data_IF_129737597384
#
_entry.id   IF_129737597384
#
_cell.length_a   1.000
_cell.length_b   1.000
_cell.length_c   1.000
_cell.angle_alpha   90.00
_cell.angle_beta   90.00
_cell.angle_gamma   90.00
#
_symmetry.space_group_name_H-M   'P 1'
#
loop_
_entity.id
_entity.type
_entity.pdbx_description
1 polymer ?
#
# COMPACT_ATOMS: atom_id res chain seq x y z
N UNK A 1 30.12 7.87 32.34
CA UNK A 1 28.90 8.19 31.90
C UNK A 1 28.23 6.30 31.38
N UNK A 2 27.58 5.53 32.49
CA UNK A 2 26.64 4.26 31.92
C UNK A 2 26.05 4.64 30.71
N UNK A 3 26.03 3.85 29.80
CA UNK A 3 25.33 3.75 28.76
C UNK A 3 24.21 3.47 29.51
N UNK A 4 22.84 4.01 28.48
CA UNK A 4 21.57 3.87 28.88
C UNK A 4 20.92 2.37 28.06
N UNK A 5 19.80 1.74 28.65
CA UNK A 5 19.31 0.45 28.40
C UNK A 5 19.03 0.64 27.21
N UNK A 6 18.57 1.80 26.10
CA UNK A 6 18.61 2.01 25.04
C UNK A 6 19.79 1.84 24.34
N UNK A 7 21.02 2.85 24.81
CA UNK A 7 22.30 2.47 23.76
C UNK A 7 22.96 1.24 23.55
N UNK A 8 22.40 0.15 24.52
CA UNK A 8 22.92 -0.94 24.59
C UNK A 8 22.67 -2.02 23.97
N UNK A 9 20.92 -2.12 23.15
CA UNK A 9 19.91 -2.39 22.51
C UNK A 9 20.45 -2.20 21.00
N UNK A 10 20.68 -0.94 20.98
CA UNK A 10 20.71 0.06 19.20
C UNK A 10 22.45 -0.57 19.46
N UNK A 11 23.27 -0.49 19.90
CA UNK A 11 24.58 -1.16 20.23
C UNK A 11 24.79 -2.89 20.24
N UNK A 12 23.25 -3.43 20.17
CA UNK A 12 23.47 -4.40 20.64
C UNK A 12 23.26 -5.52 18.87
N UNK A 13 23.78 -7.03 18.90
CA UNK A 13 23.19 -7.42 17.36
C UNK A 13 21.27 -7.06 17.43
N UNK A 14 20.91 -7.52 17.83
CA UNK A 14 19.36 -7.07 17.97
C UNK A 14 19.13 -5.95 17.29
N UNK A 15 19.52 -4.82 17.56
CA UNK A 15 19.40 -3.24 17.45
C UNK A 15 19.57 -3.14 15.74
N UNK A 16 20.96 -3.61 15.78
CA UNK A 16 21.38 -3.71 13.98
C UNK A 16 20.31 -4.32 13.23
N UNK A 17 19.99 -5.87 13.98
CA UNK A 17 18.79 -6.65 12.75
C UNK A 17 17.65 -6.34 12.94
N UNK A 18 17.14 -5.08 13.91
CA UNK A 18 16.14 -4.04 13.68
C UNK A 18 16.04 -3.24 12.89
N UNK A 19 17.41 -2.42 12.55
CA UNK A 19 17.21 -1.51 11.63
C UNK A 19 17.41 -1.94 9.98
N UNK A 20 17.77 -3.25 10.13
CA UNK A 20 17.85 -3.61 8.50
C UNK A 20 16.49 -3.74 7.89
N UNK A 21 15.29 -4.74 9.35
CA UNK A 21 14.31 -4.98 9.06
C UNK A 21 13.20 -3.49 8.44
N UNK A 22 13.57 -2.89 9.24
CA UNK A 22 12.61 -1.20 9.00
C UNK A 22 12.71 -0.90 7.80
N UNK A 23 14.63 -1.14 7.49
CA UNK A 23 14.90 -0.53 5.91
C UNK A 23 14.48 -1.47 4.80
N UNK A 24 14.05 -3.06 5.31
CA UNK A 24 12.99 -3.79 4.25
C UNK A 24 11.98 -3.26 4.28
N UNK A 25 11.14 -3.28 5.63
CA UNK A 25 9.80 -2.92 5.80
C UNK A 25 9.32 -1.41 4.92
N UNK A 26 10.23 -0.44 4.82
CA UNK A 26 10.40 0.43 3.70
C UNK A 26 10.05 0.27 2.39
N UNK A 27 11.09 -0.75 2.17
CA UNK A 27 11.04 -1.11 0.59
C UNK A 27 9.27 -1.68 0.33
N UNK A 28 9.51 -2.87 1.39
CA UNK A 28 8.35 -3.54 1.35
C UNK A 28 7.28 -2.71 1.34
N UNK A 29 6.94 -2.01 1.81
CA UNK A 29 5.82 -0.57 1.83
C UNK A 29 5.76 0.35 0.33
N UNK A 30 6.44 0.26 -0.23
CA UNK A 30 6.92 0.72 -1.62
C UNK A 30 6.07 -0.08 -2.72
N UNK A 31 6.78 -1.39 -2.33
CA UNK A 31 6.81 -2.72 -3.34
C UNK A 31 5.30 -3.05 -3.11
N UNK A 32 4.89 -3.35 -2.49
CA UNK A 32 3.61 -3.71 -1.80
C UNK A 32 2.09 -3.71 -2.77
N UNK A 33 2.32 -2.33 -3.01
CA UNK A 33 1.13 -1.71 -4.46
C UNK A 33 1.24 -2.26 -5.99
N UNK A 34 2.45 -2.52 -5.94
CA UNK A 34 2.44 -3.18 -7.04
C UNK A 34 1.85 -4.56 -7.25
N UNK A 35 1.29 -5.47 -6.50
CA UNK A 35 0.75 -6.51 -6.08
C UNK A 35 -0.37 -6.02 -7.10
N UNK A 36 -1.51 -5.40 -7.09
CA UNK A 36 -2.23 -4.60 -7.55
C UNK A 36 -2.62 -4.85 -8.97
N UNK A 37 -0.88 -4.52 -9.70
CA UNK A 37 -0.59 -4.77 -11.17
C UNK A 37 -1.73 -5.98 -11.77
N UNK A 38 -1.29 -6.93 -11.16
CA UNK A 38 -1.86 -8.51 -12.27
C UNK A 38 -3.13 -7.95 -12.33
N UNK A 39 -3.59 -7.71 -11.28
CA UNK A 39 -5.68 -7.50 -10.89
C UNK A 39 -5.62 -6.24 -12.19
N UNK A 40 -5.14 -5.66 -12.49
CA UNK A 40 -5.26 -4.19 -12.83
C UNK A 40 -5.32 -5.01 -14.33
N UNK A 41 -4.08 -5.83 -14.90
CA UNK A 41 -3.87 -6.26 -16.44
C UNK A 41 -5.03 -7.15 -16.86
N UNK A 42 -5.67 -7.84 -15.75
CA UNK A 42 -6.79 -9.35 -15.38
C UNK A 42 -7.90 -8.07 -16.33
N UNK A 43 -8.34 -6.88 -15.31
CA UNK A 43 -9.46 -5.89 -15.86
C UNK A 43 -9.90 -5.20 -16.56
N UNK A 44 -8.38 -4.74 -17.58
CA UNK A 44 -8.60 -3.86 -18.68
C UNK A 44 -8.04 -4.21 -19.80
N UNK A 45 -7.28 -6.08 -20.11
CA UNK A 45 -6.83 -6.33 -21.41
C UNK A 45 -6.98 -7.77 -21.13
N UNK A 46 -7.34 -8.63 -20.22
CA UNK A 46 -7.27 -9.72 -20.81
C UNK A 46 -8.28 -10.49 -19.86
N UNK A 47 -9.05 -10.09 -19.03
CA UNK A 47 -10.67 -10.69 -18.74
C UNK A 47 -10.89 -9.96 -18.56
N UNK A 48 -11.46 -8.60 -19.13
CA UNK A 48 -12.47 -7.35 -18.57
C UNK A 48 -13.64 -7.75 -18.70
N UNK A 49 -14.21 -8.89 -19.15
CA UNK A 49 -15.79 -9.40 -19.21
C UNK A 49 -16.01 -10.21 -17.74
N UNK A 50 -14.93 -10.70 -17.50
CA UNK A 50 -15.06 -10.82 -15.53
C UNK A 50 -14.87 -9.59 -14.85
N UNK A 51 -15.59 -8.75 -14.98
CA UNK A 51 -15.14 -7.63 -14.07
C UNK A 51 -16.25 -7.07 -13.41
N UNK A 52 -17.47 -7.79 -13.73
CA UNK A 52 -18.88 -8.24 -12.52
C UNK A 52 -18.51 -8.81 -11.37
N UNK A 53 -17.66 -9.84 -11.15
CA UNK A 53 -16.93 -10.35 -10.64
C UNK A 53 -16.45 -9.68 -9.05
N UNK A 54 -15.95 -8.61 -9.69
CA UNK A 54 -14.93 -7.19 -8.53
C UNK A 54 -16.27 -6.28 -8.24
N UNK A 55 -16.06 -6.48 -6.63
CA UNK A 55 -16.64 -5.47 -5.56
C UNK A 55 -16.09 -4.04 -6.00
N UNK A 56 -16.89 -3.37 -6.19
CA UNK A 56 -16.68 -1.80 -6.27
C UNK A 56 -16.87 -1.03 -5.60
N UNK A 57 -17.61 -1.28 -4.15
CA UNK A 57 -17.75 -0.85 -2.99
C UNK A 57 -16.16 -1.18 -2.07
N UNK A 58 -15.69 -2.76 -2.20
CA UNK A 58 -14.23 -3.00 -2.02
C UNK A 58 -13.06 -1.69 -2.12
N UNK A 59 -13.06 -2.06 -4.02
CA UNK A 59 -12.02 -1.23 -4.36
C UNK A 59 -12.28 0.43 -3.84
N UNK A 60 -13.27 0.95 -4.05
CA UNK A 60 -13.47 2.17 -3.15
C UNK A 60 -13.14 2.43 -2.07
N UNK A 61 -13.48 1.54 -1.04
CA UNK A 61 -13.05 1.74 0.50
C UNK A 61 -11.49 1.57 0.39
N UNK A 62 -11.10 0.73 -0.17
CA UNK A 62 -9.43 0.90 -0.43
C UNK A 62 -8.69 2.01 -1.00
N UNK A 63 -9.24 2.77 -2.01
CA UNK A 63 -9.02 3.98 -2.09
C UNK A 63 -9.24 4.68 -1.60
N UNK A 64 -10.59 5.22 -0.58
CA UNK A 64 -10.68 6.09 0.36
C UNK A 64 -9.43 5.67 1.60
N UNK A 65 -9.38 4.49 2.14
CA UNK A 65 -8.89 4.42 3.52
C UNK A 65 -7.12 4.69 3.18
N UNK A 66 -6.57 4.20 1.95
CA UNK A 66 -5.00 4.52 1.04
C UNK A 66 -5.08 6.02 1.36
N UNK A 67 -5.82 7.06 0.64
CA UNK A 67 -6.22 8.34 0.79
C UNK A 67 -6.06 8.62 2.36
N UNK A 68 -6.93 8.18 3.22
CA UNK A 68 -7.01 8.76 4.76
C UNK A 68 -5.41 8.29 5.63
N UNK A 69 -4.83 7.33 4.71
CA UNK A 69 -3.55 7.27 5.47
C UNK A 69 -2.33 7.22 4.84
N UNK A 70 -2.65 8.22 3.62
CA UNK A 70 -1.52 9.17 2.65
C UNK A 70 -1.66 10.40 3.06
N UNK A 71 -1.94 10.98 3.50
CA UNK A 71 -2.62 12.22 4.34
C UNK A 71 -2.44 12.35 5.74
N UNK A 72 -2.66 10.86 6.44
CA UNK A 72 -1.74 10.52 7.39
C UNK A 72 -0.22 10.67 7.84
N UNK A 73 0.39 9.59 6.64
CA UNK A 73 1.39 9.44 6.23
C UNK A 73 2.33 10.89 5.73
N UNK A 74 1.65 12.29 4.83
CA UNK A 74 2.46 13.46 4.93
C UNK A 74 2.12 13.98 6.28
N UNK A 75 1.16 14.09 6.90
CA UNK A 75 1.53 14.94 8.41
C UNK A 75 2.54 13.99 9.31
N UNK A 76 2.73 12.80 9.50
CA UNK A 76 3.91 12.05 10.54
C UNK A 76 5.14 12.23 9.48
N UNK A 77 5.63 12.51 8.49
CA UNK A 77 6.28 12.44 7.39
C UNK A 77 6.90 11.44 7.42
N UNK A 78 6.67 10.12 7.34
CA UNK A 78 7.26 9.02 7.12
C UNK A 78 7.42 7.94 5.80
N UNK A 79 8.17 8.49 5.10
CA UNK A 79 8.42 8.45 3.55
C UNK A 79 7.67 6.80 3.14
N UNK A 80 7.65 5.63 4.01
CA UNK A 80 6.97 4.17 3.55
C UNK A 80 5.41 4.37 3.51
N UNK A 81 5.00 5.02 4.56
CA UNK A 81 3.21 5.50 4.61
C UNK A 81 2.81 6.45 3.44
N UNK A 82 3.55 7.41 3.80
CA UNK A 82 2.93 8.32 2.54
C UNK A 82 3.00 7.83 0.84
N UNK A 83 4.39 7.06 0.65
CA UNK A 83 4.83 7.33 -0.70
C UNK A 83 3.79 5.39 -0.85
N UNK A 84 3.67 4.52 -0.12
CA UNK A 84 3.21 3.02 -0.29
C UNK A 84 1.52 3.37 -0.44
N UNK A 85 0.75 4.39 0.59
CA UNK A 85 -0.42 4.53 0.35
C UNK A 85 -0.63 5.31 -0.76
N UNK A 86 -0.02 5.94 -1.30
CA UNK A 86 -0.12 7.01 -2.56
C UNK A 86 -0.27 6.45 -3.59
N UNK A 87 0.76 5.10 -3.52
CA UNK A 87 0.50 4.83 -4.46
C UNK A 87 -0.57 3.40 -4.82
N UNK A 88 -0.87 2.83 -3.76
CA UNK A 88 -2.01 1.92 -3.60
C UNK A 88 -3.51 2.75 -3.77
N UNK A 89 -3.46 3.85 -3.48
CA UNK A 89 -4.70 5.23 -3.46
C UNK A 89 -4.76 5.05 -4.97
N UNK A 90 -3.67 5.39 -6.14
CA UNK A 90 -3.51 5.06 -7.54
C UNK A 90 -3.98 3.92 -8.16
N UNK A 91 -3.69 2.98 -7.67
CA UNK A 91 -3.78 1.72 -8.29
C UNK A 91 -5.49 1.26 -7.56
N UNK A 92 -6.19 1.43 -6.71
CA UNK A 92 -7.23 1.31 -6.16
C UNK A 92 -8.18 2.03 -6.68
N UNK A 93 -8.05 3.41 -6.98
CA UNK A 93 -8.87 4.16 -7.80
C UNK A 93 -8.57 3.82 -9.63
N UNK A 94 -7.76 3.31 -9.80
CA UNK A 94 -7.62 3.00 -11.57
C UNK A 94 -8.80 1.18 -11.45
N UNK A 95 -8.74 0.71 -10.70
CA UNK A 95 -9.54 -0.73 -10.41
C UNK A 95 -11.13 -0.62 -9.94
N UNK A 96 -11.30 1.15 -9.44
CA UNK A 96 -12.58 1.67 -9.64
C UNK A 96 -13.04 1.82 -10.85
N UNK A 97 -12.42 2.35 -11.38
CA UNK A 97 -12.44 2.74 -12.53
C UNK A 97 -12.25 2.19 -13.87
N UNK A 98 -11.54 1.09 -13.97
CA UNK A 98 -12.11 -0.12 -14.73
C UNK A 98 -13.01 -0.57 -14.13
N UNK A 99 -13.56 -0.89 -13.12
CA UNK A 99 -14.75 -1.83 -12.51
C UNK A 99 -16.11 -0.96 -13.52
N UNK A 100 -16.13 0.36 -13.04
CA UNK A 100 -17.29 1.25 -13.55
C UNK A 100 -17.22 0.78 -15.55
N UNK A 101 -16.15 1.21 -16.29
CA UNK A 101 -16.01 1.05 -17.60
C UNK A 101 -16.53 -0.48 -17.71
N UNK A 102 -16.12 -1.79 -17.42
CA UNK A 102 -16.29 -2.56 -17.81
C UNK A 102 -17.97 -3.34 -17.22
N UNK A 103 -18.43 -3.24 -15.94
CA UNK A 103 -19.38 -3.54 -15.52
C UNK A 103 -20.32 -2.86 -14.57
N UNK A 104 -20.16 -1.56 -14.50
CA UNK A 104 -21.11 -0.52 -14.75
C UNK A 104 -21.21 -0.88 -12.77
N UNK A 105 -21.91 -0.40 -11.82
CA UNK A 105 -22.79 -0.74 -10.78
C UNK A 105 -22.03 -2.22 -10.35
N UNK A 106 -21.07 -2.69 -9.20
CA UNK A 106 -21.39 -3.83 -8.76
C UNK A 106 -21.25 -3.61 -7.20
N UNK A 107 -21.77 -4.73 -6.55
CA UNK A 107 -21.82 -5.08 -5.27
C UNK A 107 -20.55 -4.30 -3.72
#
# INVERSE_FOLDING_TARGET
MAETLAQKLENSNLGHWMQRFESFMVFIGIVGPFATLPQLIKLYFTHSDHASGQSLVSWSLFATLSFLWFTYGLVVGKLPIYVGNGLSMVMNLLMVVGILIHAGMTY
#
